data_IF_372251400030
#
_entry.id   IF_372251400030
#
_cell.length_a   1.000
_cell.length_b   1.000
_cell.length_c   1.000
_cell.angle_alpha   90.00
_cell.angle_beta   90.00
_cell.angle_gamma   90.00
#
_symmetry.space_group_name_H-M   'P 1'
#
loop_
_entity.id
_entity.type
_entity.pdbx_description
1 polymer ?
#
# COMPACT_ATOMS: atom_id res chain seq x y z
N UNK A 1 16.65 51.33 -49.02
CA UNK A 1 17.86 50.69 -48.04
C UNK A 1 17.80 51.23 -46.76
N UNK A 2 17.34 50.28 -46.28
CA UNK A 2 17.66 48.65 -45.48
C UNK A 2 18.77 48.98 -44.68
N UNK A 3 18.40 48.98 -43.37
CA UNK A 3 18.88 48.02 -42.25
C UNK A 3 19.03 48.20 -40.86
N UNK A 4 18.10 47.94 -39.96
CA UNK A 4 17.70 46.66 -39.23
C UNK A 4 19.39 46.82 -37.72
N UNK A 5 18.64 46.91 -36.75
CA UNK A 5 18.40 46.25 -35.46
C UNK A 5 20.13 46.19 -34.73
N UNK A 6 19.74 46.41 -33.51
CA UNK A 6 18.74 46.13 -32.21
C UNK A 6 20.12 45.88 -31.10
N UNK A 7 19.41 45.87 -29.82
CA UNK A 7 20.05 45.89 -28.35
C UNK A 7 19.76 46.05 -27.64
N UNK A 8 18.40 44.87 -27.50
CA UNK A 8 17.96 44.78 -25.47
C UNK A 8 18.72 44.20 -24.99
N UNK A 9 19.26 45.02 -23.11
CA UNK A 9 19.66 44.86 -22.15
C UNK A 9 18.86 44.62 -21.35
N UNK A 10 17.92 43.87 -20.80
CA UNK A 10 16.86 43.26 -19.65
C UNK A 10 18.07 43.49 -18.34
N UNK A 11 17.61 44.07 -17.57
CA UNK A 11 18.18 44.05 -15.86
C UNK A 11 17.22 42.62 -15.16
N UNK A 12 17.88 41.97 -15.26
CA UNK A 12 17.78 40.79 -14.34
C UNK A 12 16.71 40.91 -13.02
N UNK A 13 15.74 40.21 -13.64
CA UNK A 13 14.72 39.81 -12.14
C UNK A 13 15.65 38.90 -11.18
N UNK A 14 15.86 39.36 -10.07
CA UNK A 14 15.96 38.21 -9.27
C UNK A 14 14.42 37.69 -8.63
N UNK A 15 14.27 36.36 -9.35
CA UNK A 15 13.57 35.60 -8.72
C UNK A 15 13.77 34.99 -7.45
N UNK A 16 13.10 35.86 -6.32
CA UNK A 16 13.33 34.99 -5.27
C UNK A 16 12.25 33.27 -5.49
N UNK A 17 13.86 32.57 -4.83
CA UNK A 17 13.39 30.92 -4.90
C UNK A 17 12.42 30.92 -3.62
N UNK A 18 11.02 30.63 -4.03
CA UNK A 18 10.44 31.05 -3.37
C UNK A 18 10.09 28.95 -2.88
N UNK A 19 11.06 28.38 -1.75
CA UNK A 19 11.24 27.12 -1.38
C UNK A 19 10.39 26.48 -1.02
N UNK A 20 9.20 25.99 -2.09
CA UNK A 20 8.29 24.92 -2.22
C UNK A 20 9.02 23.26 -1.85
N UNK A 21 9.38 23.42 -0.39
CA UNK A 21 9.56 22.02 0.60
C UNK A 21 8.22 21.32 -0.08
N UNK A 22 8.59 20.35 -1.43
CA UNK A 22 7.68 19.32 -1.47
C UNK A 22 6.96 18.84 -0.45
N UNK A 23 5.94 19.63 0.20
CA UNK A 23 4.77 19.03 0.90
C UNK A 23 4.86 17.10 0.89
N UNK A 24 5.63 16.52 1.50
CA UNK A 24 6.19 15.19 1.77
C UNK A 24 4.29 14.75 1.20
N UNK A 25 4.29 14.06 0.81
CA UNK A 25 2.70 13.26 1.05
C UNK A 25 2.59 11.96 1.86
N UNK A 26 2.41 12.55 3.02
CA UNK A 26 2.77 11.57 4.54
C UNK A 26 1.18 10.77 4.59
N UNK A 27 1.47 9.74 4.13
CA UNK A 27 0.15 8.23 3.92
C UNK A 27 -1.03 8.84 5.08
N UNK A 28 -1.85 8.48 4.71
CA UNK A 28 -3.10 8.81 5.85
C UNK A 28 -3.37 7.45 6.42
N UNK A 29 -2.14 6.35 6.60
CA UNK A 29 -2.48 5.21 6.68
C UNK A 29 -1.09 5.36 7.89
N UNK A 30 -1.58 5.20 9.19
CA UNK A 30 -0.35 5.03 10.42
C UNK A 30 -0.45 3.47 11.15
N UNK A 31 1.05 3.07 9.78
CA UNK A 31 1.25 2.00 10.14
C UNK A 31 2.34 1.56 11.49
N UNK A 32 2.74 2.26 12.28
CA UNK A 32 2.97 2.40 13.69
C UNK A 32 2.42 1.36 14.40
N UNK A 33 0.99 1.90 14.68
CA UNK A 33 0.09 1.29 15.69
C UNK A 33 -0.17 0.13 15.40
N UNK A 34 0.42 -0.99 14.50
CA UNK A 34 0.06 -2.02 13.64
C UNK A 34 1.88 -2.87 13.94
N UNK A 35 2.67 -2.09 14.42
CA UNK A 35 3.90 -2.81 14.29
C UNK A 35 4.44 -3.70 15.45
N UNK A 36 4.61 -4.99 15.23
CA UNK A 36 4.77 -6.33 16.40
C UNK A 36 3.15 -6.59 16.40
N UNK A 37 2.00 -6.81 15.88
CA UNK A 37 0.92 -7.07 15.54
C UNK A 37 0.84 -7.87 14.21
N UNK A 38 -0.59 -8.72 14.14
CA UNK A 38 -0.49 -9.55 13.19
C UNK A 38 -1.29 -8.64 12.34
N UNK A 39 -1.08 -8.62 10.68
CA UNK A 39 -1.99 -8.33 9.59
C UNK A 39 -2.35 -9.41 8.73
N UNK A 40 -3.38 -9.22 7.95
CA UNK A 40 -3.49 -9.80 6.32
C UNK A 40 -3.71 -8.95 5.30
N UNK A 41 -2.95 -8.88 4.87
CA UNK A 41 -2.63 -8.30 3.47
C UNK A 41 -3.40 -8.69 2.42
N UNK A 42 -3.55 -8.25 1.34
CA UNK A 42 -4.54 -8.61 0.10
C UNK A 42 -3.91 -7.82 -0.83
N UNK A 43 -3.49 -8.21 -2.14
CA UNK A 43 -2.71 -7.48 -3.36
C UNK A 43 -3.38 -8.13 -4.50
N UNK A 44 -3.00 -6.83 -5.50
CA UNK A 44 -3.91 -6.66 -6.69
C UNK A 44 -3.38 -8.35 -7.39
N UNK A 45 -4.58 -8.68 -7.86
CA UNK A 45 -4.40 -9.95 -8.96
C UNK A 45 -4.77 -11.36 -7.98
N UNK A 46 -5.52 -11.36 -6.56
CA UNK A 46 -5.76 -11.88 -5.27
C UNK A 46 -5.21 -12.43 -4.11
N UNK A 47 -4.27 -12.16 -4.16
CA UNK A 47 -3.62 -13.19 -3.54
C UNK A 47 -3.16 -12.42 -1.74
N UNK A 48 -3.34 -13.50 -0.92
CA UNK A 48 -3.42 -12.31 0.36
C UNK A 48 -2.76 -13.28 1.47
N UNK A 49 -1.91 -12.55 2.14
CA UNK A 49 -1.20 -13.39 3.12
C UNK A 49 -1.21 -12.81 4.46
N UNK A 50 -0.92 -13.02 5.66
CA UNK A 50 -1.08 -12.99 7.21
C UNK A 50 0.43 -12.99 7.86
N UNK A 51 0.87 -12.09 8.07
CA UNK A 51 1.87 -12.32 9.12
C UNK A 51 2.30 -10.57 10.58
N UNK A 52 3.35 -10.88 10.76
CA UNK A 52 3.70 -10.18 11.82
C UNK A 52 3.89 -8.54 11.39
N UNK A 53 3.86 -7.75 11.55
CA UNK A 53 4.37 -6.41 10.29
C UNK A 53 5.61 -6.13 11.79
N UNK A 54 7.01 -5.94 11.05
CA UNK A 54 7.69 -5.89 11.45
C UNK A 54 8.70 -4.43 10.96
N UNK A 55 7.98 -3.56 10.03
CA UNK A 55 8.25 -3.06 9.33
C UNK A 55 7.91 -2.23 8.28
N UNK A 56 7.67 -0.75 8.08
CA UNK A 56 7.19 -0.45 6.34
C UNK A 56 7.70 0.64 5.74
N UNK A 57 7.78 0.70 4.94
CA UNK A 57 8.02 2.66 4.16
C UNK A 57 7.32 3.48 4.04
N UNK A 58 7.60 4.16 3.57
CA UNK A 58 6.64 5.77 3.16
C UNK A 58 5.69 5.04 1.57
N UNK A 59 6.03 4.07 0.95
CA UNK A 59 5.81 3.17 -0.25
C UNK A 59 4.80 2.26 -0.02
N UNK A 60 4.37 1.96 1.09
CA UNK A 60 3.65 0.49 1.96
C UNK A 60 4.50 -0.48 1.48
N UNK A 61 5.75 -1.05 1.07
CA UNK A 61 6.15 -2.17 1.28
C UNK A 61 6.20 -2.23 2.71
N UNK A 62 6.41 -3.48 3.25
CA UNK A 62 6.06 -4.22 4.62
C UNK A 62 7.31 -5.53 4.60
N UNK A 63 7.55 -5.15 5.69
CA UNK A 63 8.05 -6.77 6.16
C UNK A 63 7.35 -7.24 7.47
N UNK A 64 6.75 -8.44 6.56
CA UNK A 64 6.25 -9.44 7.45
C UNK A 64 7.12 -10.46 7.65
N UNK A 65 7.19 -10.94 9.49
CA UNK A 65 7.59 -12.19 9.94
C UNK A 65 6.68 -13.37 10.73
N UNK A 66 6.83 -14.39 10.36
CA UNK A 66 6.11 -15.80 10.07
C UNK A 66 4.95 -15.81 9.36
N UNK A 67 4.86 -15.16 8.08
CA UNK A 67 4.22 -14.82 7.28
C UNK A 67 3.35 -16.57 6.72
N UNK A 68 1.98 -16.42 6.60
CA UNK A 68 1.28 -17.52 6.16
C UNK A 68 0.49 -16.81 4.78
N UNK A 69 0.94 -17.40 3.42
CA UNK A 69 -0.10 -17.03 2.26
C UNK A 69 -1.44 -18.08 2.48
N UNK A 70 -2.78 -17.51 2.05
CA UNK A 70 -3.93 -18.35 1.30
C UNK A 70 -3.91 -18.68 0.16
N UNK A 71 -3.71 -19.70 -0.23
CA UNK A 71 -4.19 -20.36 -1.36
C UNK A 71 -5.27 -20.22 -2.10
N UNK A 72 -5.02 -19.88 -3.72
CA UNK A 72 -6.46 -19.58 -4.36
C UNK A 72 -6.73 -20.58 -5.57
N UNK A 73 -8.18 -20.51 -5.54
CA UNK A 73 -9.00 -21.35 -6.52
C UNK A 73 -8.22 -21.29 -7.75
N UNK A 74 -7.06 -21.96 -8.49
CA UNK A 74 -6.51 -22.09 -10.18
C UNK A 74 -8.06 -21.95 -10.85
N UNK A 75 -9.04 -21.96 -10.95
CA UNK A 75 -9.96 -21.38 -11.47
C UNK A 75 -10.79 -20.19 -11.31
N UNK A 76 -10.47 -19.84 -10.02
CA UNK A 76 -11.21 -18.82 -9.44
C UNK A 76 -10.37 -18.01 -9.21
N UNK A 77 -9.42 -16.90 -9.83
CA UNK A 77 -8.18 -15.89 -8.43
C UNK A 77 -8.66 -15.35 -7.44
N UNK A 78 -10.07 -15.28 -7.47
CA UNK A 78 -10.57 -14.03 -6.26
C UNK A 78 -11.24 -15.35 -5.21
N UNK A 79 -11.73 -16.58 -5.21
CA UNK A 79 -11.79 -17.26 -4.27
C UNK A 79 -10.38 -17.97 -3.17
N UNK A 80 -10.82 -18.02 -2.59
CA UNK A 80 -9.51 -18.59 -1.65
C UNK A 80 -10.17 -20.37 -1.05
N UNK A 81 -8.47 -20.73 -1.16
CA UNK A 81 -8.95 -22.01 -0.21
C UNK A 81 -8.58 -22.12 0.54
N UNK A 82 -9.04 -23.22 1.41
CA UNK A 82 -8.89 -23.41 3.30
C UNK A 82 -7.26 -23.61 3.45
N UNK A 83 -6.43 -24.07 2.61
CA UNK A 83 -5.22 -24.45 1.98
C UNK A 83 -4.27 -23.31 2.26
N UNK A 84 -3.46 -23.34 3.37
CA UNK A 84 -2.07 -22.17 3.10
C UNK A 84 -0.24 -22.71 3.51
N UNK A 85 -0.24 -21.65 2.89
CA UNK A 85 1.70 -22.11 3.15
C UNK A 85 2.74 -20.75 3.84
N UNK A 86 2.97 -21.85 4.87
CA UNK A 86 4.16 -20.72 5.33
C UNK A 86 5.41 -20.53 4.34
N UNK A 87 5.34 -19.17 4.49
CA UNK A 87 6.64 -18.44 3.98
C UNK A 87 7.95 -17.28 4.62
N UNK A 88 7.75 -17.44 6.18
CA UNK A 88 8.33 -17.38 7.02
C UNK A 88 8.27 -15.49 6.71
N UNK A 89 9.87 -14.94 6.77
CA UNK A 89 9.83 -13.74 6.72
C UNK A 89 10.09 -13.08 5.07
N UNK A 90 9.57 -12.14 5.06
CA UNK A 90 9.20 -11.80 3.61
C UNK A 90 9.10 -10.26 3.12
N UNK A 91 9.48 -9.85 2.24
CA UNK A 91 9.06 -8.41 2.40
C UNK A 91 7.87 -8.47 1.15
N UNK A 92 6.94 -7.55 1.21
CA UNK A 92 5.87 -7.10 0.62
C UNK A 92 6.06 -6.22 -0.69
N UNK A 93 5.47 -5.77 -1.56
CA UNK A 93 5.99 -4.54 -2.24
C UNK A 93 4.69 -3.79 -2.18
N UNK A 94 4.90 -2.48 -1.96
CA UNK A 94 4.10 -1.68 -1.59
C UNK A 94 3.14 -1.37 -2.82
N UNK A 95 3.74 -1.39 -4.30
CA UNK A 95 2.64 -1.00 -5.53
C UNK A 95 1.52 -2.08 -5.64
N UNK A 96 1.91 -3.60 -4.89
CA UNK A 96 0.81 -4.56 -5.06
C UNK A 96 -0.22 -4.32 -4.09
N UNK A 97 -0.24 -3.49 -2.59
CA UNK A 97 -0.81 -3.75 -2.01
C UNK A 97 -2.11 -3.16 -2.14
N UNK A 98 -3.04 -4.25 -1.60
CA UNK A 98 -4.38 -3.13 -2.20
C UNK A 98 -5.25 -3.18 -0.94
N UNK A 99 -4.77 -3.71 0.35
CA UNK A 99 -5.77 -3.41 1.51
C UNK A 99 -4.89 -4.37 2.78
N UNK A 100 -5.08 -3.71 4.08
CA UNK A 100 -4.19 -4.20 4.96
C UNK A 100 -5.32 -3.94 6.40
N UNK A 101 -5.36 -4.97 6.77
CA UNK A 101 -6.40 -5.41 8.10
C UNK A 101 -5.50 -5.68 9.03
N UNK A 102 -5.93 -5.34 10.59
CA UNK A 102 -5.17 -5.62 11.45
C UNK A 102 -5.88 -7.04 11.78
N UNK A 103 -5.61 -8.18 11.98
CA UNK A 103 -6.23 -9.29 12.31
C UNK A 103 -6.93 -9.58 13.89
N UNK A 104 -6.45 -8.78 14.74
CA UNK A 104 -7.58 -8.78 15.49
C UNK A 104 -8.54 -8.27 15.81
N UNK A 105 -9.81 -8.61 16.01
CA UNK A 105 -10.89 -8.75 15.73
C UNK A 105 -11.66 -8.86 14.05
N UNK A 106 -10.93 -9.82 13.45
CA UNK A 106 -11.37 -9.96 12.18
C UNK A 106 -12.07 -11.25 12.48
N UNK A 107 -13.04 -11.53 12.16
CA UNK A 107 -14.15 -13.20 12.27
C UNK A 107 -14.87 -13.38 10.74
N UNK A 108 -14.84 -13.85 10.08
CA UNK A 108 -15.65 -14.66 9.17
C UNK A 108 -17.11 -14.42 9.82
N UNK A 109 -17.96 -14.44 9.49
CA UNK A 109 -19.51 -13.60 9.52
C UNK A 109 -20.13 -14.63 8.15
N UNK A 110 -21.45 -15.23 8.81
CA UNK A 110 -22.51 -15.59 8.18
C UNK A 110 -22.41 -14.68 7.14
N UNK A 111 -23.53 -14.31 5.94
CA UNK A 111 -24.39 -13.45 5.22
C UNK A 111 -25.34 -13.15 6.00
N UNK A 112 -24.79 -11.79 6.24
CA UNK A 112 -26.17 -11.18 7.40
C UNK A 112 -27.11 -10.36 7.11
N UNK A 113 -27.65 -10.56 5.51
CA UNK A 113 -28.67 -10.44 4.75
C UNK A 113 -29.73 -11.59 4.80
N UNK A 114 -29.21 -12.69 5.00
CA UNK A 114 -30.18 -14.01 5.26
C UNK A 114 -30.82 -14.01 6.61
N UNK A 115 -32.13 -13.68 6.65
CA UNK A 115 -33.05 -14.16 7.56
C UNK A 115 -32.38 -15.41 8.40
N UNK A 116 -32.22 -15.66 9.24
CA UNK A 116 -32.28 -17.05 10.14
C UNK A 116 -33.43 -17.22 10.57
N UNK A 117 -34.16 -18.59 9.36
CA UNK A 117 -35.78 -18.39 9.82
C UNK A 117 -35.41 -19.54 11.05
N UNK A 118 -35.88 -19.70 12.45
CA UNK A 118 -35.95 -20.36 13.08
C UNK A 118 -36.42 -21.48 13.36
#
# INVERSE_FOLDING_TARGET
MASKEGGDKGKSSQGAGDNKEKRRKESILDLSKYLEKSIRVKFAGGREAAGILKGYDPLLNLVLDNTTEFLRDPDDPYKLLDDTRALGLVVCRGTSVVLICPMDGMEAIPNPFITQEG
#
